data_IF_964669940924
#
_entry.id   IF_964669940924
#
_cell.length_a   1.000
_cell.length_b   1.000
_cell.length_c   1.000
_cell.angle_alpha   90.00
_cell.angle_beta   90.00
_cell.angle_gamma   90.00
#
_symmetry.space_group_name_H-M   'P 1'
#
loop_
_entity.id
_entity.type
_entity.pdbx_description
1 polymer ?
#
# COMPACT_ATOMS: atom_id res chain seq x y z
N UNK A 1 -19.69 3.59 -14.00
CA UNK A 1 -18.95 4.16 -13.43
C UNK A 1 -18.12 3.85 -12.33
N UNK A 2 -17.07 3.65 -12.29
CA UNK A 2 -16.31 3.20 -10.78
C UNK A 2 -16.00 4.18 -10.07
N UNK A 3 -16.65 4.21 -8.60
CA UNK A 3 -16.06 5.39 -7.82
C UNK A 3 -14.85 4.86 -7.23
N UNK A 4 -14.01 6.37 -7.03
CA UNK A 4 -12.67 5.88 -6.45
C UNK A 4 -12.46 7.26 -5.72
N UNK A 5 -11.64 6.98 -4.90
CA UNK A 5 -10.68 7.79 -4.18
C UNK A 5 -9.62 8.47 -4.17
N UNK A 6 -8.87 9.30 -4.68
CA UNK A 6 -7.68 9.66 -4.97
C UNK A 6 -7.34 10.05 -3.32
N UNK A 7 -6.21 9.62 -2.72
CA UNK A 7 -5.18 9.76 -1.81
C UNK A 7 -3.60 10.14 -2.01
N UNK A 8 -2.92 10.24 -0.98
CA UNK A 8 -1.61 10.28 -1.36
C UNK A 8 -0.97 10.16 0.60
N UNK A 9 0.25 9.34 0.44
CA UNK A 9 0.85 9.45 1.52
C UNK A 9 2.72 9.80 1.22
N UNK A 10 3.05 10.33 2.17
CA UNK A 10 4.47 10.92 1.85
C UNK A 10 5.07 11.16 0.68
N UNK A 11 4.24 11.45 -0.20
CA UNK A 11 4.17 11.47 -2.09
C UNK A 11 4.20 10.74 -2.95
N UNK A 12 3.76 9.69 -2.27
CA UNK A 12 3.10 8.34 -3.35
C UNK A 12 1.85 8.59 -2.74
N UNK A 13 0.86 9.00 -4.15
CA UNK A 13 -0.38 9.36 -4.46
C UNK A 13 -0.94 7.87 -5.19
N UNK A 14 -2.49 7.43 -4.96
CA UNK A 14 -3.00 6.20 -5.21
C UNK A 14 -4.03 6.29 -5.49
N UNK A 15 -4.98 5.46 -6.31
CA UNK A 15 -6.27 5.32 -6.64
C UNK A 15 -6.84 4.30 -5.77
N UNK A 16 -8.11 4.37 -4.80
CA UNK A 16 -8.00 3.75 -3.71
C UNK A 16 -9.95 3.19 -4.41
N UNK A 17 -9.77 1.89 -4.61
CA UNK A 17 -10.89 1.58 -4.74
C UNK A 17 -11.69 0.62 -3.87
N UNK A 18 -12.69 0.28 -3.74
CA UNK A 18 -13.60 -0.08 -2.52
C UNK A 18 -14.50 -1.20 -3.60
N UNK A 19 -14.07 -2.73 -2.69
CA UNK A 19 -14.44 -3.56 -3.63
C UNK A 19 -14.83 -4.87 -2.54
N UNK A 20 -15.58 -4.12 -1.14
CA UNK A 20 -15.75 -4.94 0.21
C UNK A 20 -17.16 -5.58 -0.99
N UNK A 21 -17.81 -5.31 -2.02
CA UNK A 21 -18.17 -6.28 -2.45
C UNK A 21 -18.29 -7.27 -3.44
N UNK A 22 -16.98 -7.43 -3.63
CA UNK A 22 -16.22 -8.42 -4.50
C UNK A 22 -16.51 -8.46 -5.73
N UNK A 23 -17.02 -7.05 -6.96
CA UNK A 23 -17.56 -6.96 -7.97
C UNK A 23 -16.64 -6.92 -8.97
N UNK A 24 -15.24 -6.87 -8.60
CA UNK A 24 -13.91 -6.40 -9.56
C UNK A 24 -12.87 -7.27 -9.07
N UNK A 25 -13.16 -8.55 -10.20
CA UNK A 25 -11.69 -9.35 -10.23
C UNK A 25 -10.06 -8.68 -10.54
N UNK A 26 -9.38 -9.77 -9.85
CA UNK A 26 -8.24 -9.71 -9.68
C UNK A 26 -7.79 -8.85 -11.12
N UNK A 27 -7.84 -9.83 -12.13
CA UNK A 27 -7.23 -9.55 -13.93
C UNK A 27 -8.45 -8.12 -14.01
N UNK A 28 -9.58 -7.50 -13.70
CA UNK A 28 -9.54 -6.06 -14.01
C UNK A 28 -9.07 -5.11 -13.15
N UNK A 29 -8.74 -5.25 -11.65
CA UNK A 29 -7.89 -4.60 -11.16
C UNK A 29 -6.54 -4.28 -11.44
N UNK A 30 -5.64 -5.19 -11.81
CA UNK A 30 -4.66 -5.31 -12.98
C UNK A 30 -4.87 -4.44 -13.83
N UNK A 31 -5.72 -4.47 -14.88
CA UNK A 31 -5.60 -3.82 -16.09
C UNK A 31 -6.52 -2.13 -15.66
N UNK A 32 -7.00 -2.06 -14.81
CA UNK A 32 -7.39 -0.85 -14.23
C UNK A 32 -6.28 -0.01 -13.50
N UNK A 33 -5.24 -0.55 -12.93
CA UNK A 33 -3.96 0.00 -12.54
C UNK A 33 -3.24 0.16 -13.53
N UNK A 34 -3.04 -0.37 -14.85
CA UNK A 34 -2.58 0.34 -15.77
C UNK A 34 -3.06 1.00 -16.74
N UNK A 35 -4.15 1.27 -16.70
CA UNK A 35 -4.85 2.60 -17.70
C UNK A 35 -4.91 3.42 -16.87
N UNK A 36 -5.00 3.42 -15.70
CA UNK A 36 -5.64 4.35 -14.40
C UNK A 36 -4.35 5.51 -14.26
N UNK A 37 -3.34 4.69 -14.11
CA UNK A 37 -1.66 5.24 -13.28
C UNK A 37 -1.12 5.74 -14.55
N UNK A 38 -1.97 5.83 -15.67
CA UNK A 38 -0.72 6.42 -16.61
C UNK A 38 -0.94 7.79 -16.22
N UNK A 39 0.30 8.94 -16.12
CA UNK A 39 0.27 10.29 -15.49
C UNK A 39 -0.13 11.31 -17.08
N UNK A 40 -0.44 11.99 -16.87
CA UNK A 40 -0.91 12.71 -18.55
C UNK A 40 -2.00 12.64 -18.99
N UNK A 41 -1.89 11.08 -19.24
CA UNK A 41 -2.99 10.64 -20.19
C UNK A 41 -4.35 10.07 -19.40
N UNK A 42 -4.24 9.84 -18.22
CA UNK A 42 -5.49 9.18 -17.41
C UNK A 42 -5.41 9.83 -15.60
N UNK A 43 -5.90 8.95 -14.89
CA UNK A 43 -5.72 9.96 -13.24
C UNK A 43 -4.28 10.12 -12.53
N UNK A 44 -3.64 9.15 -13.24
CA UNK A 44 -2.05 9.45 -12.81
C UNK A 44 -2.19 8.71 -11.66
N UNK A 45 -1.26 8.08 -10.79
CA UNK A 45 -1.26 7.43 -9.46
C UNK A 45 0.13 6.86 -9.54
N UNK A 46 0.86 6.58 -8.48
CA UNK A 46 1.78 5.50 -8.28
C UNK A 46 1.31 4.01 -8.16
N UNK A 47 0.08 3.49 -7.89
CA UNK A 47 -0.81 2.60 -7.78
C UNK A 47 -2.00 2.35 -7.61
N UNK A 48 -2.95 1.74 -7.19
CA UNK A 48 -4.22 1.18 -7.31
C UNK A 48 -4.34 0.83 -5.78
N UNK A 49 -4.64 1.10 -4.71
CA UNK A 49 -5.12 0.28 -3.56
C UNK A 49 -6.78 -0.23 -3.58
N UNK A 50 -6.78 -1.37 -3.18
CA UNK A 50 -7.56 -2.00 -3.11
C UNK A 50 -8.58 -2.84 -1.83
N UNK A 51 -9.64 -2.17 -1.49
CA UNK A 51 -10.21 -2.32 0.00
C UNK A 51 -11.21 -3.71 -0.31
N UNK A 52 -10.68 -5.23 -0.09
CA UNK A 52 -11.77 -5.86 0.18
C UNK A 52 -11.70 -6.73 1.53
N UNK A 53 -13.11 -7.17 1.03
CA UNK A 53 -13.39 -8.73 2.30
C UNK A 53 -12.45 -9.48 2.51
N UNK A 54 -12.30 -9.54 3.65
CA UNK A 54 -11.60 -10.26 4.20
C UNK A 54 -11.51 -11.57 5.47
N UNK A 55 -11.72 -12.54 5.67
CA UNK A 55 -12.23 -13.92 6.47
C UNK A 55 -11.29 -13.60 7.37
N UNK A 56 -10.50 -12.65 8.18
CA UNK A 56 -9.15 -12.68 9.36
C UNK A 56 -9.02 -11.36 9.65
N UNK A 57 -9.74 -10.29 9.06
CA UNK A 57 -9.20 -9.21 9.69
C UNK A 57 -10.49 -8.05 9.16
N UNK A 58 -10.37 -6.92 9.40
CA UNK A 58 -11.58 -5.88 9.06
C UNK A 58 -11.90 -5.70 7.46
N UNK A 59 -10.46 -5.72 6.39
CA UNK A 59 -10.61 -6.20 5.33
C UNK A 59 -9.17 -6.17 4.65
N UNK A 60 -8.85 -6.65 3.51
CA UNK A 60 -7.77 -6.97 3.15
C UNK A 60 -7.37 -5.90 2.01
N UNK A 61 -6.12 -5.26 2.57
CA UNK A 61 -5.54 -4.39 1.33
C UNK A 61 -4.75 -4.80 -0.15
N UNK A 62 -5.02 -5.01 -1.06
CA UNK A 62 -4.14 -4.86 -1.93
C UNK A 62 -3.50 -3.99 -2.86
N UNK A 63 -2.61 -4.42 -3.38
CA UNK A 63 -2.14 -2.87 -4.24
C UNK A 63 -1.51 -3.39 -5.40
N UNK A 64 -2.14 -2.59 -6.12
CA UNK A 64 -1.54 -2.89 -7.79
C UNK A 64 -0.46 -1.80 -8.36
N UNK A 65 0.60 -2.26 -8.67
CA UNK A 65 1.49 -1.16 -9.19
C UNK A 65 0.93 -0.35 -10.49
N UNK A 66 1.81 0.40 -11.21
CA UNK A 66 1.31 1.11 -12.06
C UNK A 66 1.07 0.38 -13.73
N UNK A 67 2.19 -0.96 -13.21
CA UNK A 67 2.79 -2.02 -14.23
C UNK A 67 1.34 -2.92 -14.46
N UNK A 68 0.40 -3.11 -13.46
CA UNK A 68 -0.67 -4.42 -12.98
C UNK A 68 0.07 -5.54 -12.49
N UNK A 69 1.33 -5.56 -11.83
CA UNK A 69 1.85 -6.23 -10.78
C UNK A 69 1.32 -5.93 -9.61
N UNK A 70 1.41 -7.26 -8.91
CA UNK A 70 0.36 -7.05 -7.68
C UNK A 70 1.81 -7.04 -6.55
N UNK A 71 1.75 -6.02 -5.58
CA UNK A 71 2.81 -5.68 -4.70
C UNK A 71 2.30 -6.80 -3.08
N UNK A 72 3.33 -6.91 -2.11
CA UNK A 72 2.81 -7.84 -1.39
C UNK A 72 2.75 -6.24 -0.59
N UNK A 73 3.46 -5.32 -0.20
CA UNK A 73 3.06 -4.71 0.45
C UNK A 73 3.41 -3.02 0.46
N UNK A 74 3.08 -1.79 0.34
CA UNK A 74 3.17 -0.30 1.03
C UNK A 74 3.10 0.17 1.73
N UNK A 75 4.30 0.88 2.90
CA UNK A 75 3.79 1.52 4.06
C UNK A 75 2.79 3.46 3.75
N UNK A 76 3.44 3.55 2.98
CA UNK A 76 2.75 4.63 2.29
C UNK A 76 0.84 4.54 1.97
N UNK A 77 0.90 3.21 1.03
CA UNK A 77 -0.15 3.13 0.93
C UNK A 77 -1.13 2.25 1.69
N UNK A 78 -0.75 1.57 2.85
CA UNK A 78 -1.36 1.25 4.11
C UNK A 78 -1.82 2.01 5.22
N UNK A 79 -0.75 3.24 4.78
CA UNK A 79 -1.43 4.71 5.59
C UNK A 79 -2.68 5.25 4.64
N UNK A 80 -2.26 5.38 3.54
CA UNK A 80 -3.54 6.09 2.83
C UNK A 80 -5.00 5.09 2.84
N UNK A 81 -5.03 3.60 3.00
CA UNK A 81 -6.00 2.46 2.88
C UNK A 81 -6.61 2.51 4.55
N UNK A 82 -6.04 2.80 5.49
CA UNK A 82 -6.25 2.86 6.77
C UNK A 82 -7.12 4.02 7.09
N UNK A 83 -6.24 5.41 6.14
CA UNK A 83 -7.36 6.20 6.47
C UNK A 83 -8.57 6.46 5.89
N UNK A 84 -8.91 6.09 4.64
CA UNK A 84 -10.01 5.22 4.15
C UNK A 84 -10.64 4.73 4.74
N UNK A 85 -10.26 3.78 5.42
CA UNK A 85 -10.99 2.77 6.42
C UNK A 85 -11.80 3.59 7.74
N UNK A 86 -11.00 4.26 8.02
CA UNK A 86 -11.63 5.10 8.93
C UNK A 86 -12.72 6.20 8.75
N UNK A 87 -12.35 6.60 7.56
CA UNK A 87 -13.32 7.72 7.05
C UNK A 87 -14.62 6.82 6.37
N UNK A 88 -14.91 6.03 5.91
CA UNK A 88 -15.95 4.73 5.61
C UNK A 88 -16.15 4.38 6.76
N UNK A 89 -15.64 4.07 7.93
CA UNK A 89 -16.60 3.50 9.16
C UNK A 89 -16.38 2.27 8.44
N UNK A 90 -15.29 1.48 7.56
CA UNK A 90 -14.86 -0.14 7.70
C UNK A 90 -14.91 -0.49 9.23
N UNK A 91 -14.29 0.03 10.06
CA UNK A 91 -13.84 -0.92 10.92
C UNK A 91 -13.66 0.47 12.48
N UNK A 92 -13.82 0.29 13.39
CA UNK A 92 -13.17 1.05 14.53
C UNK A 92 -12.10 2.31 14.13
N UNK A 93 -11.40 2.36 15.92
CA UNK A 93 -10.33 3.33 15.26
C UNK A 93 -8.98 3.03 15.21
N UNK A 94 -9.04 1.21 15.62
CA UNK A 94 -7.42 1.25 15.06
C UNK A 94 -7.90 -0.31 13.88
N UNK A 95 -8.04 0.01 12.98
CA UNK A 95 -8.55 -0.62 11.45
C UNK A 95 -7.29 -1.92 11.25
N UNK A 96 -7.89 -2.88 11.17
CA UNK A 96 -6.80 -4.91 10.82
C UNK A 96 -6.97 -4.56 9.54
N UNK A 97 -5.96 -5.05 8.89
CA UNK A 97 -6.05 -4.97 7.86
C UNK A 97 -4.88 -6.33 7.20
N UNK A 98 -5.28 -7.25 6.23
CA UNK A 98 -4.60 -8.52 5.49
C UNK A 98 -4.42 -7.83 4.40
N UNK A 99 -2.79 -8.61 4.55
CA UNK A 99 -2.04 -7.98 3.06
C UNK A 99 -1.37 -8.83 2.73
N UNK A 100 -0.57 -9.40 1.49
CA UNK A 100 0.19 -10.58 1.65
C UNK A 100 1.51 -10.73 2.12
N UNK A 101 1.60 -9.46 2.86
CA UNK A 101 2.99 -9.95 3.80
C UNK A 101 2.70 -9.82 5.31
N UNK A 102 1.15 -10.35 5.29
CA UNK A 102 0.70 -10.49 6.83
C UNK A 102 -0.57 -9.49 7.21
N UNK A 103 -0.72 -10.05 8.28
CA UNK A 103 -2.06 -8.44 9.06
C UNK A 103 -1.15 -7.88 9.91
N UNK A 104 -1.52 -6.43 9.33
CA UNK A 104 -1.27 -5.66 10.15
C UNK A 104 -2.25 -4.15 10.74
N UNK A 105 -1.92 -3.56 11.34
CA UNK A 105 -2.68 -3.07 12.45
C UNK A 105 -2.42 -1.20 12.15
N UNK A 106 -3.35 -0.12 12.45
CA UNK A 106 -3.09 0.88 12.01
C UNK A 106 -4.16 1.85 13.23
N UNK A 107 -3.24 2.68 13.98
CA UNK A 107 -3.70 3.36 15.14
C UNK A 107 -4.16 4.80 14.71
N UNK A 108 -4.97 5.47 14.73
CA UNK A 108 -5.37 6.76 14.28
C UNK A 108 -5.03 7.89 15.72
N UNK A 109 -3.50 8.71 14.37
CA UNK A 109 -3.78 9.71 15.60
C UNK A 109 -3.82 11.17 14.88
N UNK A 110 -4.81 11.42 14.69
CA UNK A 110 -5.23 12.56 14.24
C UNK A 110 -4.09 13.56 14.31
N UNK A 111 -3.97 14.68 13.19
CA UNK A 111 -4.39 13.88 11.93
C UNK A 111 -3.85 13.26 11.03
N UNK A 112 -2.84 12.31 11.93
CA UNK A 112 -1.81 11.07 11.18
C UNK A 112 -2.72 9.64 11.00
N UNK A 113 -1.80 8.73 10.55
CA UNK A 113 -1.74 7.20 11.04
C UNK A 113 -0.98 6.59 10.58
N UNK A 114 -0.67 5.93 12.03
CA UNK A 114 0.62 4.84 12.24
C UNK A 114 0.37 3.30 12.04
N UNK A 115 0.54 2.82 10.80
CA UNK A 115 0.61 1.26 10.44
C UNK A 115 1.67 0.52 11.55
N UNK A 116 1.30 -0.21 12.18
CA UNK A 116 2.40 -1.20 12.29
C UNK A 116 2.98 -1.96 11.02
N UNK A 117 4.34 -1.73 11.41
CA UNK A 117 4.59 -2.37 9.90
C UNK A 117 5.24 -3.84 10.48
N UNK A 118 5.09 -4.76 11.44
CA UNK A 118 5.92 -5.92 11.65
C UNK A 118 7.26 -5.87 12.34
N UNK A 119 7.47 -6.81 12.33
CA UNK A 119 9.17 -6.94 12.87
C UNK A 119 10.52 -7.13 12.13
N UNK A 120 11.30 -6.11 11.89
CA UNK A 120 12.16 -6.46 10.84
C UNK A 120 12.76 -7.93 11.26
N UNK A 121 13.17 -8.45 10.64
CA UNK A 121 14.60 -9.22 10.32
C UNK A 121 15.59 -8.90 10.07
N UNK A 122 16.44 -9.01 10.91
CA UNK A 122 18.11 -8.96 10.68
C UNK A 122 18.71 -10.04 9.90
N UNK A 123 17.95 -11.34 10.11
CA UNK A 123 18.52 -12.39 9.06
C UNK A 123 18.81 -11.88 7.62
N UNK A 124 20.10 -12.07 7.15
CA UNK A 124 20.73 -11.81 5.88
C UNK A 124 21.13 -10.88 5.82
N UNK A 125 20.29 -9.14 6.64
CA UNK A 125 21.12 -8.31 6.58
C UNK A 125 23.04 -7.86 6.68
N UNK A 126 23.80 -7.07 5.99
CA UNK A 126 24.92 -7.11 6.44
C UNK A 126 25.29 -5.38 7.34
N UNK A 127 26.43 -4.76 7.87
CA UNK A 127 26.41 -3.66 8.41
C UNK A 127 27.94 -3.53 7.78
N UNK A 128 27.78 -2.30 7.85
CA UNK A 128 29.24 -1.48 7.95
C UNK A 128 30.19 -1.96 6.71
N UNK A 129 29.39 -2.30 5.03
CA UNK A 129 30.20 -2.55 4.30
C UNK A 129 30.72 -1.96 3.61
N UNK A 130 31.95 -1.58 2.96
CA UNK A 130 32.32 -0.86 1.83
C UNK A 130 31.84 -1.08 0.41
N UNK A 131 31.43 -0.22 0.00
CA UNK A 131 30.75 -0.45 -1.64
C UNK A 131 31.58 1.00 -2.18
N UNK A 132 32.08 0.54 -3.64
CA UNK A 132 32.74 1.56 -4.18
C UNK A 132 31.49 1.67 -5.42
N UNK A 133 31.43 2.87 -6.04
CA UNK A 133 30.57 3.29 -6.64
C UNK A 133 30.92 4.38 -7.15
N UNK A 134 31.35 4.68 -8.75
CA UNK A 134 31.76 5.48 -9.42
C UNK A 134 33.46 6.09 -8.74
N UNK A 135 33.58 5.33 -8.09
CA UNK A 135 35.62 5.66 -8.24
C UNK A 135 35.61 6.10 -6.23
N UNK A 136 34.11 5.96 -5.72
CA UNK A 136 33.96 6.66 -4.10
C UNK A 136 33.55 5.00 -3.46
N UNK A 137 34.01 5.50 -2.19
CA UNK A 137 33.82 4.37 -1.18
C UNK A 137 33.10 4.77 -0.33
N UNK A 138 32.19 4.20 0.25
CA UNK A 138 30.62 4.38 0.69
C UNK A 138 30.52 3.14 2.17
N UNK A 139 29.91 3.38 2.98
CA UNK A 139 30.20 2.81 3.93
C UNK A 139 28.08 2.65 3.95
N UNK A 140 27.87 1.28 3.78
CA UNK A 140 26.29 1.20 4.16
C UNK A 140 26.21 0.10 4.67
N UNK A 141 25.03 -0.68 5.02
CA UNK A 141 23.80 -1.58 5.84
C UNK A 141 22.58 -1.47 5.23
N UNK A 142 22.31 -2.60 4.97
CA UNK A 142 21.68 -3.20 4.26
C UNK A 142 20.65 -4.01 5.22
N UNK A 143 19.14 -4.11 5.39
CA UNK A 143 18.24 -4.80 6.39
C UNK A 143 17.24 -5.70 5.49
#
# INVERSE_FOLDING_TARGET
MIPFTKMQGNGNDFIVLDNMSGQYPAEFLSRAAVSYCRRRQSLGADGVLVAEISPDADFTMRLFNADGSEGEMCGNGARCLARYALEKNIDGRTPRFSTLAGIMEATEDSPFVDPRMGTVSLDGGWFNRRLNVAGETFKASFL
#
